data_IF_177274100469
#
_entry.id   IF_177274100469
#
_cell.length_a   1.000
_cell.length_b   1.000
_cell.length_c   1.000
_cell.angle_alpha   90.00
_cell.angle_beta   90.00
_cell.angle_gamma   90.00
#
_symmetry.space_group_name_H-M   'P 1'
#
loop_
_entity.id
_entity.type
_entity.pdbx_description
1 polymer ?
#
# COMPACT_ATOMS: atom_id res chain seq x y z
N UNK A 1 58.26 16.47 -53.95
CA UNK A 1 58.14 17.01 -52.17
C UNK A 1 56.86 17.18 -52.31
N UNK A 2 55.75 16.16 -51.34
CA UNK A 2 54.19 16.34 -50.77
C UNK A 2 54.40 16.16 -49.52
N UNK A 3 54.19 17.35 -48.86
CA UNK A 3 53.78 17.19 -47.65
C UNK A 3 52.11 17.13 -47.68
N UNK A 4 51.97 15.93 -46.99
CA UNK A 4 50.62 15.26 -46.69
C UNK A 4 50.55 15.94 -45.04
N UNK A 5 49.65 17.19 -44.88
CA UNK A 5 49.19 17.28 -43.55
C UNK A 5 47.71 16.51 -43.53
N UNK A 6 47.75 15.51 -42.27
CA UNK A 6 47.34 14.96 -41.79
C UNK A 6 46.71 15.58 -40.86
N UNK A 7 45.02 16.55 -40.73
CA UNK A 7 44.49 17.03 -39.61
C UNK A 7 43.72 15.79 -38.52
N UNK A 8 44.16 15.58 -37.40
CA UNK A 8 43.14 15.25 -36.30
C UNK A 8 42.20 16.01 -36.15
N UNK A 9 41.18 15.44 -36.59
CA UNK A 9 40.14 16.13 -35.46
C UNK A 9 39.63 15.70 -34.42
N UNK A 10 39.95 15.91 -33.56
CA UNK A 10 39.79 15.61 -31.74
C UNK A 10 38.23 15.96 -31.54
N UNK A 11 37.29 14.74 -32.23
CA UNK A 11 35.94 14.93 -31.36
C UNK A 11 36.09 15.13 -29.82
N UNK A 12 35.98 16.28 -29.16
CA UNK A 12 35.83 15.91 -27.64
C UNK A 12 34.31 15.44 -27.47
N UNK A 13 34.34 14.76 -27.08
CA UNK A 13 32.91 14.05 -26.32
C UNK A 13 33.16 14.64 -24.95
N UNK A 14 31.91 15.35 -25.10
CA UNK A 14 31.64 16.44 -24.24
C UNK A 14 30.65 15.41 -23.39
N UNK A 15 31.07 14.30 -22.42
CA UNK A 15 30.12 13.80 -21.52
C UNK A 15 29.38 14.77 -20.87
N UNK A 16 28.26 14.93 -21.25
CA UNK A 16 26.96 15.52 -19.96
C UNK A 16 27.30 14.96 -18.83
N UNK A 17 27.11 15.32 -17.99
CA UNK A 17 27.09 14.59 -16.69
C UNK A 17 25.38 14.37 -16.96
N UNK A 18 25.53 13.30 -16.76
CA UNK A 18 23.89 12.85 -16.33
C UNK A 18 23.43 13.91 -15.49
N UNK A 19 22.51 14.27 -15.48
CA UNK A 19 21.68 15.62 -14.31
C UNK A 19 21.21 14.58 -13.53
N UNK A 20 21.90 14.33 -11.82
CA UNK A 20 21.20 13.42 -11.04
C UNK A 20 19.90 14.14 -11.08
N UNK A 21 18.75 12.84 -10.93
CA UNK A 21 17.39 12.85 -10.92
C UNK A 21 17.06 13.04 -9.29
N UNK A 22 16.33 14.12 -8.61
CA UNK A 22 15.60 14.40 -7.57
C UNK A 22 14.19 13.55 -7.48
N UNK A 23 14.16 12.67 -6.42
CA UNK A 23 13.06 12.26 -6.38
C UNK A 23 12.31 12.14 -5.04
N UNK A 24 10.95 13.04 -4.83
CA UNK A 24 10.71 13.08 -3.48
C UNK A 24 9.42 12.01 -2.63
N UNK A 25 9.73 11.42 -2.06
CA UNK A 25 9.09 10.06 -1.72
C UNK A 25 8.14 10.61 -0.43
N UNK A 26 6.80 10.64 -0.06
CA UNK A 26 6.07 10.87 0.67
C UNK A 26 5.50 9.36 1.55
N UNK A 27 5.27 8.93 2.53
CA UNK A 27 5.22 8.01 3.06
C UNK A 27 3.97 8.14 4.25
N UNK A 28 2.71 8.02 3.74
CA UNK A 28 1.52 8.67 4.79
C UNK A 28 1.78 8.22 6.35
N UNK A 29 2.47 6.90 6.61
CA UNK A 29 2.49 6.11 7.96
C UNK A 29 3.46 5.40 7.83
N UNK A 30 4.24 5.14 9.48
CA UNK A 30 4.96 4.14 9.54
C UNK A 30 5.01 3.16 9.84
N UNK A 31 4.64 1.91 9.17
CA UNK A 31 4.33 0.44 9.22
C UNK A 31 4.60 -0.30 8.49
N UNK A 32 5.17 -1.74 8.68
CA UNK A 32 5.78 -2.64 7.54
C UNK A 32 5.43 -2.79 6.02
N UNK A 33 3.94 -2.67 5.79
CA UNK A 33 3.64 -2.71 4.58
C UNK A 33 3.84 -1.45 3.50
N UNK A 34 3.88 -0.51 4.09
CA UNK A 34 4.80 0.75 3.65
C UNK A 34 5.98 1.13 3.86
N UNK A 35 6.84 0.42 4.30
CA UNK A 35 8.15 0.57 4.49
C UNK A 35 8.95 -0.53 3.35
N UNK A 36 7.75 -1.68 3.34
CA UNK A 36 7.99 -2.64 2.45
C UNK A 36 7.63 -1.99 0.66
N UNK A 37 6.46 -1.09 0.77
CA UNK A 37 6.69 -0.35 -0.88
C UNK A 37 7.45 0.31 -0.70
N UNK A 38 8.14 1.49 0.30
CA UNK A 38 8.97 2.13 -0.41
C UNK A 38 10.53 1.38 -0.48
N UNK A 39 10.64 0.05 0.05
CA UNK A 39 12.13 -0.58 -0.27
C UNK A 39 11.70 -1.00 -1.39
N UNK A 40 10.53 -1.97 -1.96
CA UNK A 40 10.56 -2.28 -3.20
C UNK A 40 10.68 -1.16 -4.12
N UNK A 41 10.32 0.30 -4.28
CA UNK A 41 9.81 1.28 -4.97
C UNK A 41 11.56 1.37 -5.72
N UNK A 42 12.38 1.54 -4.15
CA UNK A 42 14.09 1.71 -4.47
C UNK A 42 14.52 0.79 -5.29
N UNK A 43 14.12 -0.72 -5.22
CA UNK A 43 14.73 -1.79 -5.99
C UNK A 43 14.05 -1.48 -7.28
N UNK A 44 12.86 -1.50 -7.37
CA UNK A 44 12.17 -1.58 -8.83
C UNK A 44 12.84 -0.58 -9.63
N UNK A 45 13.22 0.64 -9.03
CA UNK A 45 13.92 2.05 -9.98
C UNK A 45 14.94 1.41 -10.41
N UNK A 46 15.95 0.50 -9.16
CA UNK A 46 17.83 -0.10 -9.62
C UNK A 46 17.31 -0.72 -10.63
N UNK A 47 16.52 -2.08 -10.41
CA UNK A 47 16.38 -3.01 -11.98
C UNK A 47 16.16 -2.54 -12.77
N UNK A 48 15.75 -0.87 -13.06
CA UNK A 48 15.54 -0.51 -13.87
C UNK A 48 16.97 0.63 -14.40
N UNK A 49 17.72 0.27 -13.67
CA UNK A 49 19.26 1.24 -14.26
C UNK A 49 19.22 2.97 -13.54
N UNK A 50 18.29 3.09 -12.66
CA UNK A 50 17.66 4.37 -11.33
C UNK A 50 18.49 4.07 -9.97
N UNK A 51 19.73 4.06 -9.76
CA UNK A 51 20.66 3.63 -8.62
C UNK A 51 21.08 4.71 -7.64
N UNK A 52 20.39 4.89 -6.77
CA UNK A 52 20.52 5.96 -5.33
C UNK A 52 22.00 6.15 -5.38
N UNK A 53 22.87 7.24 -5.25
CA UNK A 53 23.56 7.55 -5.35
C UNK A 53 24.84 7.38 -6.46
N UNK A 54 24.14 7.21 -7.42
CA UNK A 54 24.86 7.22 -9.10
C UNK A 54 23.98 7.98 -9.72
N UNK A 55 22.74 7.93 -9.99
CA UNK A 55 21.86 9.09 -10.93
C UNK A 55 20.75 9.20 -10.23
N UNK A 56 20.13 8.76 -9.04
CA UNK A 56 19.27 8.91 -8.51
C UNK A 56 19.55 9.59 -6.65
N UNK A 57 18.62 10.67 -6.13
CA UNK A 57 18.88 10.81 -5.09
C UNK A 57 17.38 10.37 -4.36
N UNK A 58 16.76 10.08 -3.09
CA UNK A 58 15.74 10.02 -2.44
C UNK A 58 15.81 10.93 -1.13
N UNK A 59 14.56 11.76 -1.37
CA UNK A 59 14.38 12.71 -0.02
C UNK A 59 12.90 11.54 0.31
N UNK A 60 13.09 10.88 1.40
CA UNK A 60 12.12 10.47 2.27
C UNK A 60 11.52 11.02 3.33
N UNK A 61 10.25 11.43 3.21
CA UNK A 61 9.58 11.89 4.22
C UNK A 61 7.67 11.45 4.56
N UNK A 62 7.86 11.01 6.53
CA UNK A 62 6.89 10.81 6.70
C UNK A 62 5.91 11.64 7.60
N UNK A 63 4.45 11.19 6.81
CA UNK A 63 3.62 12.40 7.20
C UNK A 63 2.62 12.03 9.00
N UNK A 64 3.17 10.38 9.75
CA UNK A 64 2.78 10.10 10.74
C UNK A 64 1.34 9.90 10.76
N UNK A 65 0.93 9.61 9.74
CA UNK A 65 -0.67 9.80 9.11
C UNK A 65 -1.77 10.92 9.68
N UNK A 66 -0.95 12.21 9.52
CA UNK A 66 -1.28 13.10 9.21
C UNK A 66 -2.09 13.88 8.55
N UNK A 67 -2.95 13.95 7.33
CA UNK A 67 -3.68 14.37 6.15
C UNK A 67 -2.71 15.84 5.82
N UNK A 68 -2.82 16.91 7.19
CA UNK A 68 -2.41 18.29 7.03
C UNK A 68 -0.48 18.34 7.19
N UNK A 69 0.31 16.98 7.20
CA UNK A 69 1.24 17.21 7.23
C UNK A 69 1.63 16.55 5.97
N UNK A 70 0.82 15.53 5.27
CA UNK A 70 0.79 15.10 3.91
C UNK A 70 0.94 16.36 3.25
N UNK A 71 -0.09 17.02 3.14
CA UNK A 71 -0.69 18.17 1.78
C UNK A 71 0.76 18.77 1.95
N UNK A 72 1.48 19.48 3.57
CA UNK A 72 2.34 20.38 3.55
C UNK A 72 4.07 19.48 2.75
N UNK A 73 4.00 18.71 3.08
CA UNK A 73 4.99 17.61 2.53
C UNK A 73 4.58 17.88 1.07
N UNK A 74 3.95 18.06 0.28
CA UNK A 74 3.22 17.63 -1.15
C UNK A 74 3.84 18.72 -1.79
N UNK A 75 3.28 20.14 -0.65
CA UNK A 75 3.70 21.69 -1.32
C UNK A 75 5.15 21.74 -1.33
N UNK A 76 5.67 21.38 -0.67
CA UNK A 76 7.41 21.52 -0.41
C UNK A 76 7.66 20.51 -1.58
N UNK A 77 7.10 19.34 -2.15
CA UNK A 77 8.04 18.56 -2.78
C UNK A 77 7.77 18.97 -3.90
N UNK A 78 6.57 19.54 -4.49
CA UNK A 78 6.09 19.69 -5.65
C UNK A 78 7.09 21.07 -6.27
N UNK A 79 7.33 21.95 -5.13
CA UNK A 79 8.51 22.63 -6.19
C UNK A 79 9.95 22.45 -6.66
N UNK A 80 10.37 21.03 -5.60
CA UNK A 80 11.95 20.72 -5.56
C UNK A 80 12.33 19.77 -6.29
N UNK A 81 11.48 18.33 -6.69
CA UNK A 81 12.15 17.50 -7.06
C UNK A 81 11.00 16.88 -8.90
N UNK A 82 11.79 15.81 -9.00
CA UNK A 82 11.83 15.98 -10.50
C UNK A 82 10.38 15.07 -10.31
N UNK A 83 10.63 14.24 -9.50
CA UNK A 83 9.07 12.79 -9.45
C UNK A 83 8.66 13.08 -7.77
N UNK A 84 7.50 12.87 -7.89
CA UNK A 84 6.58 12.68 -6.35
C UNK A 84 6.45 11.03 -6.36
N UNK A 85 7.03 10.26 -5.25
CA UNK A 85 6.17 9.29 -5.00
C UNK A 85 5.50 8.86 -4.00
N UNK A 86 4.53 8.65 -3.88
CA UNK A 86 3.54 9.07 -2.91
C UNK A 86 3.00 7.27 -2.51
N UNK A 87 3.40 7.42 -1.49
CA UNK A 87 2.77 5.59 -0.39
C UNK A 87 2.00 5.92 0.26
N UNK A 88 0.75 5.03 0.12
CA UNK A 88 -0.99 5.52 0.56
C UNK A 88 -1.82 6.22 0.11
N UNK A 89 -2.94 5.92 -0.29
CA UNK A 89 -4.09 6.87 -0.77
C UNK A 89 -3.97 8.76 -0.52
N UNK A 90 -3.55 8.35 1.12
CA UNK A 90 -4.17 10.03 1.41
C UNK A 90 -2.93 10.98 0.72
N UNK A 91 -0.92 9.96 0.67
CA UNK A 91 -0.21 10.65 0.67
C UNK A 91 -0.52 11.25 -1.47
N UNK A 92 -1.04 10.23 -1.48
CA UNK A 92 -1.83 10.07 -3.25
C UNK A 92 -1.71 11.02 -3.92
N UNK A 93 -3.16 11.44 -2.44
CA UNK A 93 -4.18 12.63 -2.93
C UNK A 93 -3.41 14.07 -2.98
N UNK A 94 -2.13 13.88 -1.52
CA UNK A 94 -1.86 15.05 -1.47
C UNK A 94 -0.92 15.73 -2.14
N UNK A 95 -0.01 14.91 -2.65
CA UNK A 95 1.20 14.80 -4.35
C UNK A 95 0.11 15.23 -5.42
N UNK A 96 -0.79 14.43 -5.66
CA UNK A 96 -1.64 14.90 -7.38
C UNK A 96 -2.02 16.27 -7.05
N UNK A 97 -2.70 16.34 -5.63
CA UNK A 97 -3.15 18.07 -5.74
C UNK A 97 -1.93 19.27 -5.59
N UNK A 98 -0.70 18.96 -4.95
CA UNK A 98 0.10 19.80 -4.88
C UNK A 98 1.01 20.03 -6.42
N UNK A 99 1.24 19.07 -6.59
CA UNK A 99 2.08 18.32 -8.71
C UNK A 99 0.87 19.35 -9.19
N UNK A 100 -0.16 19.29 -9.21
CA UNK A 100 -1.07 19.66 -10.91
C UNK A 100 -0.31 20.66 -11.54
N UNK A 101 -0.48 21.70 -10.49
CA UNK A 101 0.01 23.30 -11.32
C UNK A 101 1.47 23.35 -11.61
N UNK A 102 2.03 22.67 -10.68
CA UNK A 102 3.52 22.40 -10.95
C UNK A 102 4.16 21.76 -12.46
N UNK A 103 3.41 20.54 -12.90
CA UNK A 103 3.29 19.79 -13.87
C UNK A 103 4.47 18.68 -13.65
N UNK A 104 4.50 18.44 -12.41
CA UNK A 104 5.36 17.13 -11.98
C UNK A 104 4.67 16.63 -11.49
N UNK A 105 5.92 14.65 -12.67
CA UNK A 105 4.76 13.67 -12.91
C UNK A 105 4.48 13.16 -10.55
N UNK A 106 3.26 12.20 -10.22
CA UNK A 106 3.08 11.81 -9.45
C UNK A 106 3.34 9.93 -9.83
N UNK A 107 4.07 9.56 -9.11
CA UNK A 107 3.77 8.05 -8.86
C UNK A 107 3.40 7.64 -7.64
N UNK A 108 1.92 6.75 -7.59
CA UNK A 108 1.82 6.43 -6.33
C UNK A 108 1.78 4.74 -6.14
N UNK A 109 1.96 4.11 -5.30
CA UNK A 109 1.92 2.60 -4.63
C UNK A 109 1.02 2.86 -3.29
N UNK A 110 0.69 1.51 -3.19
CA UNK A 110 -0.71 1.28 -2.33
C UNK A 110 -1.73 2.41 -1.36
N UNK A 111 -2.64 1.95 -2.75
CA UNK A 111 -3.62 3.09 -2.77
C UNK A 111 -4.72 2.22 -3.47
N UNK A 112 -5.53 1.77 -2.34
CA UNK A 112 -6.33 0.62 -2.51
C UNK A 112 -7.81 0.32 -3.37
N UNK A 113 -7.74 1.71 -3.58
CA UNK A 113 -9.32 2.53 -4.77
C UNK A 113 -8.51 3.38 -5.34
N UNK A 114 -8.17 3.36 -6.94
CA UNK A 114 -7.69 5.03 -7.29
C UNK A 114 -8.69 5.59 -7.70
N UNK A 115 -9.86 5.12 -8.00
CA UNK A 115 -11.02 5.61 -8.80
C UNK A 115 -11.97 6.29 -7.07
N UNK A 116 -12.11 5.62 -6.45
CA UNK A 116 -12.81 6.55 -5.22
C UNK A 116 -12.02 7.56 -5.03
N UNK A 117 -10.50 7.34 -4.69
CA UNK A 117 -9.74 8.51 -4.46
C UNK A 117 -9.37 9.57 -5.47
N UNK A 118 -9.82 9.62 -6.92
CA UNK A 118 -10.26 10.48 -8.18
C UNK A 118 -8.77 10.56 -8.59
N UNK A 119 -7.68 9.71 -8.42
CA UNK A 119 -6.22 9.72 -9.00
C UNK A 119 -6.55 9.02 -10.22
N UNK A 120 -7.97 8.05 -10.52
CA UNK A 120 -8.01 7.23 -11.69
C UNK A 120 -9.50 8.12 -12.19
N UNK A 121 -9.65 8.17 -13.68
CA UNK A 121 -10.95 7.84 -14.00
C UNK A 121 -11.73 6.65 -14.30
N UNK A 122 -12.86 6.41 -13.52
CA UNK A 122 -13.86 4.98 -13.98
C UNK A 122 -13.80 4.43 -15.66
N UNK A 123 -12.91 5.20 -16.58
CA UNK A 123 -12.67 4.47 -18.08
C UNK A 123 -11.66 4.07 -18.05
N UNK A 124 -10.46 4.10 -16.68
CA UNK A 124 -9.15 4.16 -16.83
C UNK A 124 -8.05 4.63 -17.29
N UNK A 125 -8.57 6.07 -17.45
CA UNK A 125 -8.13 7.33 -17.68
C UNK A 125 -7.28 7.58 -16.28
N UNK A 126 -6.16 8.44 -16.28
CA UNK A 126 -5.53 9.28 -15.76
C UNK A 126 -5.94 10.58 -15.24
N UNK A 127 -6.45 11.42 -14.27
CA UNK A 127 -7.08 12.88 -13.89
C UNK A 127 -5.96 14.12 -14.58
N UNK A 128 -4.69 13.36 -14.87
CA UNK A 128 -3.31 14.22 -14.92
C UNK A 128 -1.87 13.59 -15.31
N UNK A 129 -0.89 14.37 -14.86
CA UNK A 129 0.46 13.61 -14.63
C UNK A 129 0.67 12.41 -13.50
N UNK A 130 0.18 12.15 -13.48
CA UNK A 130 0.06 10.80 -12.48
C UNK A 130 -0.31 9.24 -12.54
N UNK A 131 0.31 8.30 -12.10
CA UNK A 131 0.02 6.91 -12.35
C UNK A 131 0.20 6.12 -11.10
N UNK A 132 0.71 4.79 -11.26
CA UNK A 132 0.50 3.81 -10.26
C UNK A 132 -0.01 2.69 -9.74
N UNK A 133 -0.02 2.00 -8.54
CA UNK A 133 -0.31 0.71 -8.70
C UNK A 133 -1.55 0.60 -6.99
N UNK A 134 -2.09 -0.30 -7.49
CA UNK A 134 -3.36 -0.82 -6.59
C UNK A 134 -3.06 -1.46 -5.87
N UNK A 135 -3.68 -1.81 -4.77
CA UNK A 135 -2.63 -2.57 -2.99
C UNK A 135 -4.56 -3.09 -3.44
N UNK A 136 -5.53 -3.57 -3.78
CA UNK A 136 -6.94 -3.65 -3.53
C UNK A 136 -6.75 -4.96 -2.77
N UNK A 137 -7.46 -4.79 -2.25
CA UNK A 137 -7.75 -6.33 -1.23
C UNK A 137 -8.68 -7.51 -1.59
N UNK A 138 -8.22 -8.83 -2.01
CA UNK A 138 -8.89 -9.51 -1.98
C UNK A 138 -10.19 -10.18 -1.44
N UNK A 139 -10.98 -9.16 -1.05
CA UNK A 139 -12.09 -9.00 -0.12
C UNK A 139 -12.97 -10.72 -0.17
N UNK A 140 -13.24 -10.89 -1.56
CA UNK A 140 -13.89 -12.35 -1.37
C UNK A 140 -13.02 -13.09 -1.09
N UNK A 141 -12.43 -13.46 -1.66
CA UNK A 141 -10.82 -14.85 -1.13
C UNK A 141 -11.11 -14.26 0.76
N UNK A 142 -10.77 -13.51 1.21
CA UNK A 142 -10.81 -12.78 2.53
C UNK A 142 -12.12 -13.63 3.33
N UNK A 143 -13.36 -13.22 2.82
CA UNK A 143 -14.42 -13.82 3.44
C UNK A 143 -14.43 -15.26 3.44
N UNK A 144 -14.50 -15.97 2.25
CA UNK A 144 -13.72 -17.53 1.77
C UNK A 144 -13.32 -18.00 3.45
N UNK A 145 -11.88 -17.14 3.28
CA UNK A 145 -10.90 -17.48 4.25
C UNK A 145 -11.42 -17.49 5.61
N UNK A 146 -12.32 -16.61 6.09
CA UNK A 146 -12.59 -16.32 7.30
C UNK A 146 -14.36 -17.63 7.45
N UNK A 147 -14.68 -18.02 6.71
CA UNK A 147 -15.57 -19.10 6.45
C UNK A 147 -15.36 -20.49 6.68
N UNK A 148 -13.81 -20.40 6.26
CA UNK A 148 -13.50 -22.05 6.14
C UNK A 148 -12.73 -21.97 7.33
N UNK A 149 -12.08 -20.92 8.18
CA UNK A 149 -11.36 -21.31 9.54
C UNK A 149 -12.91 -20.93 10.61
N UNK A 150 -13.62 -20.28 10.53
CA UNK A 150 -14.85 -20.12 11.72
C UNK A 150 -16.44 -20.13 10.69
N UNK A 151 -16.49 -21.71 10.68
CA UNK A 151 -17.68 -22.23 10.02
C UNK A 151 -18.87 -21.86 10.71
N UNK A 152 -19.01 -21.29 12.28
CA UNK A 152 -19.83 -20.85 12.75
C UNK A 152 -20.27 -19.21 12.76
N UNK A 153 -19.56 -18.69 12.76
CA UNK A 153 -19.36 -16.62 12.78
C UNK A 153 -20.22 -16.70 11.53
N UNK A 154 -20.95 -15.74 12.14
CA UNK A 154 -22.08 -14.89 11.92
C UNK A 154 -21.80 -13.13 11.46
N UNK A 155 -20.80 -12.99 12.46
CA UNK A 155 -20.71 -11.30 12.44
C UNK A 155 -19.17 -10.98 12.86
N UNK A 156 -18.53 -10.33 11.68
CA UNK A 156 -17.21 -9.67 11.23
C UNK A 156 -17.14 -8.30 11.97
N UNK A 157 -16.01 -7.85 12.54
CA UNK A 157 -15.87 -6.62 13.06
C UNK A 157 -15.05 -5.90 12.27
N UNK A 158 -14.94 -4.45 11.55
CA UNK A 158 -14.39 -3.62 11.16
C UNK A 158 -14.15 -2.17 11.43
N UNK A 159 -12.48 -2.25 11.99
CA UNK A 159 -12.38 -0.50 12.62
C UNK A 159 -12.49 0.08 11.34
N UNK A 160 -12.44 1.35 10.74
CA UNK A 160 -11.87 2.38 9.94
C UNK A 160 -11.92 3.77 10.40
N UNK A 161 -10.80 4.17 9.73
CA UNK A 161 -10.27 5.92 9.88
C UNK A 161 -11.53 6.34 9.08
N UNK A 162 -11.90 6.92 9.56
CA UNK A 162 -13.35 8.28 8.80
C UNK A 162 -12.66 9.04 8.45
N UNK A 163 -11.41 9.24 7.91
CA UNK A 163 -10.78 10.28 7.00
C UNK A 163 -9.96 9.97 5.97
N UNK A 164 -10.00 8.28 5.89
CA UNK A 164 -9.14 7.49 5.30
C UNK A 164 -10.24 6.70 3.52
N UNK A 165 -10.19 7.06 2.83
CA UNK A 165 -10.80 7.17 1.60
C UNK A 165 -10.83 5.75 1.01
N UNK A 166 -9.65 5.24 1.10
CA UNK A 166 -9.11 3.42 0.79
C UNK A 166 -10.40 2.33 2.17
N UNK A 167 -10.22 3.07 3.45
CA UNK A 167 -10.72 2.47 4.20
C UNK A 167 -12.37 2.79 3.73
N UNK A 168 -13.12 3.65 3.62
CA UNK A 168 -14.10 3.11 3.05
C UNK A 168 -14.71 2.73 2.07
N UNK A 169 -13.80 2.62 1.07
CA UNK A 169 -14.33 2.07 0.05
C UNK A 169 -13.95 0.78 0.05
N UNK A 170 -12.67 0.00 0.89
CA UNK A 170 -12.71 -1.53 0.89
C UNK A 170 -14.03 -1.59 1.84
N UNK A 171 -14.46 -1.16 2.72
CA UNK A 171 -15.90 -1.35 3.79
C UNK A 171 -16.93 -1.79 3.06
N UNK A 172 -16.98 -0.20 1.97
CA UNK A 172 -18.24 -0.85 1.36
C UNK A 172 -18.34 -1.93 0.81
N UNK A 173 -17.34 -2.84 -0.03
CA UNK A 173 -17.18 -3.33 -0.52
C UNK A 173 -17.25 -5.07 0.26
N UNK A 174 -17.12 -5.31 1.70
CA UNK A 174 -17.18 -5.87 2.35
C UNK A 174 -18.71 -5.93 2.85
N UNK A 175 -19.25 -4.86 2.69
CA UNK A 175 -21.05 -4.82 3.71
C UNK A 175 -21.88 -5.47 2.82
N UNK A 176 -21.29 -5.33 1.19
CA UNK A 176 -21.50 -5.64 -0.08
C UNK A 176 -21.36 -7.45 -0.63
N UNK A 177 -20.36 -7.58 0.09
CA UNK A 177 -20.04 -8.98 -0.51
C UNK A 177 -20.23 -10.00 0.91
N UNK A 178 -19.96 -9.47 1.86
CA UNK A 178 -20.32 -10.42 3.50
C UNK A 178 -21.60 -11.41 3.04
N UNK A 179 -22.84 -11.11 2.75
CA UNK A 179 -23.91 -11.21 3.38
C UNK A 179 -24.07 -13.01 2.26
N UNK A 180 -23.61 -12.52 0.85
CA UNK A 180 -23.02 -13.92 -0.02
C UNK A 180 -22.57 -14.94 0.78
N UNK A 181 -21.50 -15.12 2.24
CA UNK A 181 -20.65 -15.80 2.36
C UNK A 181 -21.00 -15.71 4.03
N UNK A 182 -22.59 -15.71 4.66
CA UNK A 182 -23.74 -15.92 5.95
C UNK A 182 -22.86 -14.84 6.85
N UNK A 183 -22.33 -13.56 6.44
CA UNK A 183 -21.65 -12.61 7.42
C UNK A 183 -22.74 -11.13 7.40
N UNK A 184 -22.78 -11.18 8.55
CA UNK A 184 -23.18 -9.17 8.70
C UNK A 184 -21.87 -8.62 9.26
N UNK A 185 -21.57 -7.51 8.16
CA UNK A 185 -20.26 -6.04 8.80
C UNK A 185 -21.07 -5.46 10.27
N UNK A 186 -20.14 -5.70 10.60
CA UNK A 186 -20.61 -4.35 12.00
C UNK A 186 -19.22 -3.62 12.01
N UNK A 187 -19.51 -2.50 11.72
CA UNK A 187 -18.10 -1.30 11.10
C UNK A 187 -18.61 -0.39 13.13
N UNK A 188 -17.07 -0.07 12.77
CA UNK A 188 -17.11 1.09 13.70
C UNK A 188 -15.81 1.72 13.12
N UNK A 189 -16.61 3.72 13.09
CA UNK A 189 -15.61 4.67 12.67
C UNK A 189 -14.85 5.22 13.79
N UNK A 190 -13.58 5.38 13.12
CA UNK A 190 -12.41 5.81 14.62
C UNK A 190 -12.11 7.69 13.75
N UNK A 191 -11.65 8.65 14.82
CA UNK A 191 -11.33 9.66 13.68
C UNK A 191 -9.46 9.31 14.30
N UNK A 192 -9.16 8.68 15.67
CA UNK A 192 -7.64 8.88 15.63
C UNK A 192 -7.17 7.19 16.21
N UNK A 193 -5.48 7.35 16.13
CA UNK A 193 -5.16 5.83 17.00
C UNK A 193 -6.04 5.90 18.40
N UNK A 194 -6.06 6.94 19.33
CA UNK A 194 -6.84 7.15 20.54
C UNK A 194 -7.87 6.50 21.24
N UNK A 195 -8.50 6.83 19.84
CA UNK A 195 -10.48 6.32 20.30
C UNK A 195 -10.08 4.90 19.88
N UNK A 196 -9.18 3.59 19.46
CA UNK A 196 -9.12 2.70 19.27
C UNK A 196 -9.70 1.99 20.36
N UNK A 197 -8.65 1.55 21.90
CA UNK A 197 -9.58 1.29 22.98
C UNK A 197 -11.10 1.13 23.02
N UNK A 198 -11.74 2.60 23.00
CA UNK A 198 -13.06 3.13 22.95
C UNK A 198 -13.89 2.16 21.99
N UNK A 199 -13.45 2.33 20.70
CA UNK A 199 -13.98 1.72 19.64
C UNK A 199 -14.17 -0.05 19.77
N UNK A 200 -12.75 -0.55 20.22
CA UNK A 200 -12.94 -1.99 20.03
C UNK A 200 -13.63 -2.45 21.78
N UNK A 201 -13.52 -2.01 22.78
CA UNK A 201 -14.72 -2.23 24.06
C UNK A 201 -16.19 -2.17 23.52
N UNK A 202 -16.72 -1.22 22.34
CA UNK A 202 -17.77 -1.42 22.07
C UNK A 202 -17.96 -2.51 20.93
N UNK A 203 -17.20 -2.54 20.17
CA UNK A 203 -17.41 -3.74 18.67
C UNK A 203 -17.37 -4.77 19.57
N UNK A 204 -16.39 -5.07 19.94
CA UNK A 204 -16.23 -6.35 20.07
C UNK A 204 -16.68 -7.40 20.95
N UNK A 205 -18.17 -7.12 21.93
CA UNK A 205 -18.72 -7.78 22.29
C UNK A 205 -19.86 -8.27 21.16
N UNK A 206 -19.47 -7.87 20.21
CA UNK A 206 -21.15 -7.46 19.45
C UNK A 206 -20.32 -8.63 18.29
N UNK A 207 -19.35 -9.52 18.01
CA UNK A 207 -19.08 -9.82 16.92
C UNK A 207 -18.03 -11.03 16.96
N UNK A 208 -17.81 -11.92 15.90
CA UNK A 208 -17.06 -13.39 16.40
C UNK A 208 -15.89 -13.28 15.90
N UNK A 209 -15.41 -12.51 14.61
CA UNK A 209 -14.22 -12.41 14.75
C UNK A 209 -14.04 -10.63 14.73
N UNK A 210 -12.51 -9.88 14.11
CA UNK A 210 -12.74 -8.99 13.09
C UNK A 210 -11.56 -9.14 12.19
N UNK A 211 -11.79 -8.37 11.01
CA UNK A 211 -10.48 -8.58 10.00
C UNK A 211 -10.29 -6.92 10.05
N UNK A 212 -9.12 -6.80 9.72
CA UNK A 212 -8.27 -5.53 9.38
C UNK A 212 -8.59 -5.44 7.54
N UNK A 213 -8.67 -4.07 7.49
CA UNK A 213 -8.47 -2.71 6.30
C UNK A 213 -6.88 -2.88 5.60
N UNK A 214 -6.25 -2.33 5.00
CA UNK A 214 -5.26 -1.40 4.58
C UNK A 214 -5.75 0.01 5.04
N UNK A 215 -6.14 0.03 6.18
CA UNK A 215 -6.33 1.42 7.08
C UNK A 215 -5.15 1.79 8.16
N UNK A 216 -4.57 2.61 7.66
CA UNK A 216 -3.03 3.20 8.21
C UNK A 216 -2.97 3.31 9.48
N UNK A 217 -3.92 4.20 10.16
CA UNK A 217 -4.22 4.27 11.64
C UNK A 217 -4.54 3.08 12.39
N UNK A 218 -5.40 2.24 12.15
CA UNK A 218 -5.54 0.72 12.56
C UNK A 218 -4.02 -0.05 12.42
N UNK A 219 -3.82 0.13 11.00
CA UNK A 219 -2.40 -0.66 11.39
C UNK A 219 -1.40 -0.32 11.86
N UNK A 220 -1.01 1.02 12.18
CA UNK A 220 0.07 1.46 12.90
C UNK A 220 -0.11 1.23 14.18
N UNK A 221 -1.45 0.58 14.37
CA UNK A 221 -2.04 0.65 16.40
C UNK A 221 -2.45 -0.74 16.53
N UNK A 222 -1.67 -1.96 15.57
CA UNK A 222 -1.92 -3.24 15.26
C UNK A 222 -1.80 -3.72 16.82
N UNK A 223 -1.01 -3.41 17.25
CA UNK A 223 -0.39 -4.18 18.41
C UNK A 223 -1.89 -4.02 19.65
N UNK A 224 -2.09 -2.24 19.99
CA UNK A 224 -3.83 -1.98 20.91
C UNK A 224 -4.74 -2.76 20.37
N UNK A 225 -4.95 -3.57 18.98
CA UNK A 225 -6.17 -4.42 18.26
C UNK A 225 -5.91 -5.92 18.55
N UNK A 226 -4.50 -5.92 18.44
CA UNK A 226 -4.21 -7.51 18.84
C UNK A 226 -4.91 -8.37 20.49
N UNK A 227 -4.06 -6.88 21.55
CA UNK A 227 -4.27 -6.91 22.99
C UNK A 227 -5.35 -7.00 23.50
N UNK A 228 -6.55 -5.71 22.76
CA UNK A 228 -7.88 -6.24 23.06
C UNK A 228 -8.88 -7.07 22.24
N UNK A 229 -8.53 -7.46 21.40
CA UNK A 229 -9.31 -8.73 20.92
C UNK A 229 -8.54 -10.19 21.71
N UNK A 230 -7.59 -10.17 21.91
CA UNK A 230 -7.44 -10.99 23.18
C UNK A 230 -8.10 -11.18 24.56
N UNK A 231 -8.32 -9.98 25.01
CA UNK A 231 -8.70 -10.06 26.20
C UNK A 231 -10.53 -10.11 25.87
N UNK A 232 -11.38 -9.75 25.12
CA UNK A 232 -12.37 -9.97 24.94
C UNK A 232 -12.53 -11.99 24.27
N UNK A 233 -11.48 -12.80 23.35
CA UNK A 233 -11.29 -13.63 23.00
C UNK A 233 -11.68 -13.78 21.59
N UNK A 234 -11.46 -12.84 21.10
CA UNK A 234 -11.74 -12.51 19.16
C UNK A 234 -10.45 -12.57 18.10
N UNK A 235 -10.50 -13.40 17.71
CA UNK A 235 -9.26 -13.67 16.60
C UNK A 235 -9.64 -12.17 15.65
N UNK A 236 -8.27 -12.20 15.08
CA UNK A 236 -8.14 -11.02 14.48
C UNK A 236 -7.65 -11.16 12.89
N UNK A 237 -8.24 -11.23 11.89
CA UNK A 237 -7.77 -11.93 10.58
C UNK A 237 -7.08 -10.20 9.98
N UNK A 238 -5.83 -10.89 9.49
CA UNK A 238 -4.99 -9.50 8.93
C UNK A 238 -5.34 -9.17 7.56
N UNK A 239 -4.91 -8.17 6.84
CA UNK A 239 -5.05 -7.82 5.60
C UNK A 239 -3.86 -8.15 4.36
N UNK A 240 -2.50 -8.56 5.33
CA UNK A 240 -1.62 -8.74 4.71
C UNK A 240 -0.39 -9.15 5.72
N UNK A 241 0.53 -9.83 5.30
CA UNK A 241 1.45 -10.36 5.75
C UNK A 241 2.41 -10.11 6.97
N UNK A 242 2.44 -8.83 7.16
CA UNK A 242 3.39 -7.78 8.49
C UNK A 242 2.43 -8.16 9.64
N UNK A 243 0.66 -8.24 9.28
CA UNK A 243 -0.20 -8.52 9.90
C UNK A 243 0.23 -9.33 10.39
N UNK A 244 -0.10 -10.61 9.97
CA UNK A 244 -0.35 -11.69 10.42
C UNK A 244 1.47 -12.50 11.38
N UNK A 245 2.70 -11.53 10.87
CA UNK A 245 3.77 -11.95 11.56
C UNK A 245 3.04 -11.15 12.53
N UNK A 246 2.66 -10.29 13.43
CA UNK A 246 2.77 -9.42 14.13
C UNK A 246 1.45 -9.78 14.89
N UNK A 247 0.38 -11.35 14.80
CA UNK A 247 -0.38 -11.89 15.41
C UNK A 247 -1.33 -11.85 15.12
N UNK A 248 -2.07 -11.29 13.90
CA UNK A 248 -3.03 -11.83 13.10
C UNK A 248 -3.57 -13.19 12.96
N UNK A 249 -4.80 -13.64 12.93
CA UNK A 249 -4.39 -15.57 13.01
C UNK A 249 -3.85 -15.67 11.34
N UNK A 250 -4.72 -15.29 10.23
CA UNK A 250 -4.29 -15.22 8.81
C UNK A 250 -4.76 -14.17 8.11
N UNK A 251 -4.27 -13.89 6.48
CA UNK A 251 -4.85 -13.18 5.80
C UNK A 251 -4.52 -13.71 4.14
N UNK A 252 -5.81 -13.41 3.54
CA UNK A 252 -5.53 -13.51 2.20
C UNK A 252 -4.74 -11.81 1.92
N UNK A 253 -3.42 -11.51 1.36
CA UNK A 253 -3.13 -10.61 1.28
C UNK A 253 -2.18 -10.58 -0.02
N UNK A 254 -1.36 -9.28 -0.24
CA UNK A 254 -0.61 -9.06 -1.00
C UNK A 254 1.00 -8.74 -0.61
N UNK A 255 1.85 -9.07 -1.64
CA UNK A 255 3.34 -8.60 -1.19
C UNK A 255 3.69 -6.93 -1.44
N UNK A 256 4.19 -6.26 -0.54
CA UNK A 256 4.14 -5.55 -0.49
C UNK A 256 5.46 -4.69 -0.78
N UNK A 257 6.54 -5.55 -0.96
CA UNK A 257 8.03 -5.85 -1.78
C UNK A 257 7.11 -5.50 -3.15
N UNK A 258 7.10 -6.60 -3.76
CA UNK A 258 6.70 -6.60 -5.23
C UNK A 258 5.72 -5.20 -5.69
N UNK A 259 4.48 -5.29 -4.79
CA UNK A 259 3.75 -4.33 -5.29
C UNK A 259 4.68 -3.00 -5.60
N UNK A 260 5.54 -2.33 -4.51
CA UNK A 260 6.37 -1.28 -4.84
C UNK A 260 7.83 -1.61 -5.61
N UNK A 261 8.30 -2.92 -6.31
CA UNK A 261 9.04 -2.76 -7.15
C UNK A 261 7.85 -2.67 -8.92
N UNK A 262 6.98 -3.12 -8.69
CA UNK A 262 6.24 -2.89 -9.70
C UNK A 262 6.02 -1.70 -10.24
N UNK A 263 5.61 -0.94 -8.85
CA UNK A 263 5.47 0.68 -8.96
C UNK A 263 7.22 1.64 -9.56
N UNK A 264 8.12 1.12 -8.80
CA UNK A 264 9.56 1.39 -9.00
C UNK A 264 9.56 1.40 -10.99
N UNK A 265 8.99 0.19 -11.77
CA UNK A 265 9.32 -0.19 -12.59
C UNK A 265 8.38 0.77 -13.83
N UNK A 266 7.65 1.17 -13.48
CA UNK A 266 6.29 2.33 -14.15
C UNK A 266 6.93 3.33 -13.86
N UNK A 267 7.66 4.12 -12.44
CA UNK A 267 8.18 4.92 -12.41
C UNK A 267 9.64 5.54 -13.47
N UNK A 268 10.30 4.31 -13.37
CA UNK A 268 11.21 4.46 -14.53
C UNK A 268 10.89 4.87 -16.08
N UNK A 269 9.85 4.25 -16.58
CA UNK A 269 9.26 4.47 -17.95
C UNK A 269 8.93 6.00 -17.82
N UNK A 270 8.12 6.81 -17.02
CA UNK A 270 8.25 8.18 -16.87
C UNK A 270 9.37 8.83 -16.43
N UNK A 271 10.19 8.55 -15.82
CA UNK A 271 11.79 8.68 -15.96
C UNK A 271 12.21 8.93 -17.44
N UNK A 272 12.09 8.32 -18.25
CA UNK A 272 12.54 7.86 -19.69
C UNK A 272 12.04 8.46 -20.77
N UNK A 273 10.73 9.13 -20.03
CA UNK A 273 10.05 10.39 -21.17
C UNK A 273 8.65 9.58 -21.68
N UNK A 274 8.16 9.06 -20.98
CA UNK A 274 7.01 8.63 -20.72
C UNK A 274 5.96 9.12 -20.16
N UNK A 275 4.59 9.78 -20.55
CA UNK A 275 3.61 10.81 -19.77
C UNK A 275 2.89 9.93 -18.77
N UNK A 276 2.99 10.23 -17.45
CA UNK A 276 2.30 9.15 -16.73
C UNK A 276 0.62 9.03 -16.88
N UNK A 277 0.45 10.24 -17.39
CA UNK A 277 -0.99 10.35 -17.66
C UNK A 277 -1.68 9.39 -18.72
N UNK A 278 -0.20 8.96 -19.62
CA UNK A 278 -0.82 7.75 -20.50
C UNK A 278 -0.61 6.31 -20.03
N UNK A 279 -0.18 6.42 -18.77
CA UNK A 279 0.30 5.03 -17.91
C UNK A 279 -1.00 4.65 -17.00
N UNK A 280 -1.88 3.64 -17.82
CA UNK A 280 -3.07 3.50 -16.36
C UNK A 280 -2.40 2.71 -15.66
N UNK A 281 -3.11 3.12 -14.31
CA UNK A 281 -2.71 2.07 -13.05
C UNK A 281 -2.49 0.64 -13.28
N UNK A 282 -1.67 0.18 -12.63
CA UNK A 282 -1.71 -1.41 -12.63
C UNK A 282 -2.42 -2.21 -10.90
N UNK A 283 -2.71 -2.83 -11.12
CA UNK A 283 -3.03 -3.58 -9.95
C UNK A 283 -2.01 -4.90 -9.46
N UNK A 284 -1.78 -5.20 -8.51
CA UNK A 284 -0.95 -6.25 -8.12
C UNK A 284 -2.02 -7.37 -8.73
N UNK A 285 -2.01 -8.73 -9.34
CA UNK A 285 -2.82 -9.47 -9.05
C UNK A 285 -2.56 -10.41 -8.72
N UNK A 286 -1.26 -11.01 -7.75
CA UNK A 286 -1.06 -12.14 -6.57
C UNK A 286 -1.81 -12.27 -5.12
N UNK A 287 -2.37 -12.62 -4.63
CA UNK A 287 -2.38 -12.70 -3.25
C UNK A 287 -2.19 -14.08 -3.17
N UNK A 288 -1.47 -14.14 -1.10
CA UNK A 288 -1.33 -15.44 -0.44
C UNK A 288 -2.47 -15.58 0.49
N UNK A 289 -2.51 -17.12 0.55
CA UNK A 289 -2.90 -16.89 2.29
C UNK A 289 -1.34 -17.14 2.83
N UNK A 290 -1.93 -16.72 4.13
CA UNK A 290 -0.68 -16.61 5.11
C UNK A 290 -1.11 -16.83 6.11
N UNK A 291 -0.93 -17.54 6.87
CA UNK A 291 -1.23 -18.38 8.71
C UNK A 291 0.28 -18.58 9.54
N UNK A 292 -0.57 -17.53 11.14
CA UNK A 292 0.00 -17.78 11.97
C UNK A 292 -0.21 -18.79 13.03
N UNK A 293 0.68 -20.08 12.83
CA UNK A 293 -0.07 -21.19 13.80
C UNK A 293 -0.17 -21.10 15.27
N UNK A 294 0.56 -19.91 15.72
CA UNK A 294 0.62 -20.12 17.39
C UNK A 294 -0.80 -19.25 17.42
N UNK A 295 -0.97 -17.62 16.77
CA UNK A 295 -2.17 -17.51 16.68
C UNK A 295 -3.40 -17.80 16.87
N UNK A 296 -3.61 -18.99 15.36
CA UNK A 296 -4.36 -20.15 15.41
C UNK A 296 -4.57 -20.89 16.56
N UNK A 297 -3.67 -21.67 16.86
CA UNK A 297 -3.90 -22.27 18.19
C UNK A 297 -4.26 -21.84 19.60
N UNK A 298 -3.80 -20.50 19.67
CA UNK A 298 -4.79 -19.41 20.61
C UNK A 298 -5.83 -19.74 20.69
N UNK A 299 -6.84 -19.54 19.84
CA UNK A 299 -7.91 -19.16 18.90
C UNK A 299 -8.96 -20.67 18.67
N UNK A 300 -8.06 -21.89 19.06
CA UNK A 300 -8.56 -23.51 18.64
C UNK A 300 -8.56 -23.27 17.58
N UNK A 301 -8.27 -22.49 16.15
CA UNK A 301 -8.63 -22.59 14.54
C UNK A 301 -7.34 -23.37 14.34
N UNK A 302 -7.99 -24.37 12.98
CA UNK A 302 -7.39 -24.94 12.33
C UNK A 302 -7.35 -24.78 10.56
N UNK A 303 -6.13 -24.85 10.01
CA UNK A 303 -6.35 -24.30 8.78
C UNK A 303 -6.96 -26.12 7.96
N UNK A 304 -8.03 -25.47 6.91
CA UNK A 304 -8.52 -26.86 6.43
C UNK A 304 -7.90 -27.63 5.46
N UNK A 305 -8.08 -28.48 5.34
CA UNK A 305 -7.08 -29.54 4.64
C UNK A 305 -6.89 -28.91 3.17
N UNK A 306 -7.74 -28.36 2.42
CA UNK A 306 -8.05 -28.07 0.88
C UNK A 306 -7.26 -26.45 0.75
N UNK A 307 -6.74 -25.93 2.20
CA UNK A 307 -6.19 -24.70 1.99
C UNK A 307 -4.91 -24.63 2.49
N UNK A 308 -4.49 -25.78 2.93
CA UNK A 308 -3.08 -26.02 3.58
C UNK A 308 -1.81 -26.09 2.75
N UNK A 309 -2.17 -26.76 1.74
CA UNK A 309 -1.05 -26.86 0.26
C UNK A 309 -0.68 -25.48 -0.07
N UNK A 310 -1.69 -23.86 -0.03
CA UNK A 310 -1.40 -22.71 -0.59
C UNK A 310 -0.95 -21.85 1.08
N UNK A 311 -1.21 -22.24 2.26
CA UNK A 311 -1.51 -21.88 3.17
C UNK A 311 0.79 -21.52 3.39
N UNK A 312 1.13 -20.23 3.56
CA UNK A 312 2.64 -19.86 3.83
C UNK A 312 2.17 -19.70 5.45
N UNK A 313 3.32 -20.31 6.15
CA UNK A 313 3.26 -19.95 7.55
C UNK A 313 4.26 -19.04 7.71
N UNK A 314 3.60 -18.07 8.45
CA UNK A 314 4.78 -16.52 8.49
C UNK A 314 5.88 -16.87 9.93
N UNK A 315 6.41 -18.14 10.41
CA UNK A 315 6.75 -18.78 11.69
C UNK A 315 8.06 -18.72 10.88
N UNK A 316 8.05 -19.61 9.57
CA UNK A 316 8.67 -20.52 8.89
C UNK A 316 9.45 -19.49 7.84
N UNK A 317 9.26 -18.64 8.04
CA UNK A 317 10.04 -17.14 6.96
C UNK A 317 11.26 -16.56 7.88
#
# INVERSE_FOLDING_TARGET
MCSSDLLFLLLSATALADEVIHIGIIQFAEHGSLDNCRVGFIEGLAEEGFVEGENVVFDVQNAQADTAISAQIADVMAGKYDMICAIATPAAMAAFNAAEDAGIPVIYTAVSDPVSAMLAGADGKNPGNITGTSDALPVEAQLKLIRALMPDATKIGILHTTSETNSDATLALYKELAPNYGFEIIDKGISTGADLPMALDALLPQVDCTTNLTDNTVVSYLAVVLEKSEEYGKPVFGSEIEQVINGCVASEGIEYTELGRQTGRMAARVLRGESAEDIPYETISNSYLYVNPDALAAYGLTVPAELSERAIDVAAE
#
